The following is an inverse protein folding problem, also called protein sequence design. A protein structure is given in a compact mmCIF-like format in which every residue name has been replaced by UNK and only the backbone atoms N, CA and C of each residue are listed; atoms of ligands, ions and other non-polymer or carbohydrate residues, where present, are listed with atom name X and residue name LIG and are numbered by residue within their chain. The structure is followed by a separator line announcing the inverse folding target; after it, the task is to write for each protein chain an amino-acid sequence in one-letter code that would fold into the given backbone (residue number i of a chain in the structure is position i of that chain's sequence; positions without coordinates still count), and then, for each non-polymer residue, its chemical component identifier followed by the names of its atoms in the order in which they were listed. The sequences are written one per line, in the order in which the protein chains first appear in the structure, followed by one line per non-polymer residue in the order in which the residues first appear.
data_IF_862204322233
#
_entry.id   IF_862204322233
#
_cell.length_a   1.000
_cell.length_b   1.000
_cell.length_c   1.000
_cell.angle_alpha   90.00
_cell.angle_beta   90.00
_cell.angle_gamma   90.00
#
_symmetry.space_group_name_H-M   'P 1'
#
loop_
_entity.id
_entity.type
_entity.pdbx_description
1 polymer ?
#
# COMPACT_ATOMS: atom_id res chain seq x y z
N UNK A 1 3.18 -6.36 6.05
CA UNK A 1 4.11 -6.73 5.49
C UNK A 1 5.67 -6.45 6.01
N UNK A 2 6.05 -7.27 6.16
CA UNK A 2 7.09 -7.62 7.15
C UNK A 2 8.63 -7.23 7.39
N UNK A 3 8.51 -6.32 6.17
CA UNK A 3 10.02 -4.75 6.07
C UNK A 3 9.07 -3.58 7.03
N UNK A 4 8.21 -3.41 7.09
CA UNK A 4 7.74 -2.51 8.29
C UNK A 4 8.12 -2.92 9.33
N UNK A 5 8.58 -3.57 10.21
CA UNK A 5 8.89 -4.46 11.68
C UNK A 5 10.81 -4.13 11.64
N UNK A 6 11.16 -4.41 10.14
CA UNK A 6 12.07 -4.70 9.59
C UNK A 6 12.61 -3.58 9.56
N UNK A 7 12.65 -2.30 9.04
CA UNK A 7 12.82 -1.01 9.20
C UNK A 7 12.60 -0.34 10.26
N UNK A 8 11.47 -0.55 10.81
CA UNK A 8 11.65 -0.12 12.57
C UNK A 8 12.55 -0.26 13.13
N UNK A 9 13.06 -1.50 13.45
CA UNK A 9 14.08 -2.26 13.95
C UNK A 9 15.22 -1.56 13.82
N UNK A 10 16.06 -1.54 12.45
CA UNK A 10 16.83 -0.91 11.87
C UNK A 10 17.08 0.86 12.47
N UNK A 11 15.88 1.44 12.41
CA UNK A 11 15.62 2.70 13.43
C UNK A 11 15.80 2.64 14.88
N UNK A 12 15.78 1.26 16.02
CA UNK A 12 15.42 1.57 17.22
C UNK A 12 13.87 1.94 17.19
N UNK A 13 12.88 1.95 16.30
CA UNK A 13 11.66 2.46 17.07
C UNK A 13 10.69 0.82 17.17
N UNK A 14 10.13 0.94 17.94
CA UNK A 14 9.09 -0.08 18.37
C UNK A 14 7.71 -0.27 17.71
N UNK A 15 7.60 -1.33 17.65
CA UNK A 15 6.54 -1.77 16.68
C UNK A 15 5.49 -1.90 18.04
N UNK A 16 4.16 -1.34 17.29
CA UNK A 16 2.94 -2.64 18.06
C UNK A 16 2.19 -3.42 16.46
N UNK A 17 2.16 -4.51 16.56
CA UNK A 17 0.92 -5.36 15.69
C UNK A 17 -0.06 -5.61 16.13
N UNK A 18 -1.25 -4.85 15.59
CA UNK A 18 -2.72 -5.30 15.81
C UNK A 18 -2.87 -6.11 15.09
N UNK A 19 -3.41 -7.37 14.88
CA UNK A 19 -3.91 -8.74 14.52
C UNK A 19 -5.60 -7.71 13.57
N UNK A 20 -5.36 -8.59 12.29
CA UNK A 20 -6.70 -8.62 11.65
C UNK A 20 -8.10 -8.69 12.26
N UNK A 21 -9.27 -8.40 12.10
CA UNK A 21 -10.30 -9.38 12.40
C UNK A 21 -10.37 -10.44 11.17
N UNK A 22 -11.84 -10.83 11.05
CA UNK A 22 -12.21 -11.65 10.45
C UNK A 22 -12.45 -11.12 8.72
N UNK A 23 -11.87 -11.75 7.95
CA UNK A 23 -11.88 -11.77 6.50
C UNK A 23 -10.84 -10.61 6.32
N UNK A 24 -10.03 -10.69 7.11
CA UNK A 24 -8.46 -9.90 6.97
C UNK A 24 -8.83 -8.05 6.84
N UNK A 25 -9.96 -7.82 8.06
CA UNK A 25 -9.87 -6.47 7.81
C UNK A 25 -9.71 -5.69 9.06
N UNK A 26 -9.53 -4.39 9.13
CA UNK A 26 -9.08 -3.60 10.14
C UNK A 26 -10.03 -3.67 11.57
N UNK A 27 -9.38 -4.28 13.06
CA UNK A 27 -9.97 -3.88 14.09
C UNK A 27 -9.74 -2.15 14.44
N UNK A 28 -10.61 -1.60 13.99
CA UNK A 28 -10.44 0.02 14.10
C UNK A 28 -10.21 0.45 15.82
N UNK A 29 -11.12 -0.50 16.62
CA UNK A 29 -11.23 0.13 17.84
C UNK A 29 -10.43 -0.41 18.59
N UNK A 30 -9.36 -1.98 18.22
CA UNK A 30 -8.20 -2.81 18.40
C UNK A 30 -6.88 -1.59 18.33
N UNK A 31 -6.95 -0.80 16.87
CA UNK A 31 -5.71 -0.01 16.79
C UNK A 31 -6.13 1.34 17.71
N UNK A 32 -6.99 1.84 17.56
CA UNK A 32 -7.24 2.79 18.13
C UNK A 32 -6.88 2.73 19.63
N UNK A 33 -7.44 1.87 20.59
CA UNK A 33 -6.59 1.15 21.66
C UNK A 33 -5.02 0.88 22.55
N UNK A 34 -4.68 0.44 20.90
CA UNK A 34 -3.20 0.48 21.20
C UNK A 34 -2.18 1.95 20.78
N UNK A 35 -2.88 2.87 20.72
CA UNK A 35 -2.08 3.94 19.88
C UNK A 35 -1.92 4.76 21.88
N UNK A 36 -0.74 5.00 21.32
CA UNK A 36 -0.44 6.53 22.75
C UNK A 36 0.57 7.21 22.49
N UNK A 37 0.83 8.20 23.47
CA UNK A 37 1.46 9.44 23.29
C UNK A 37 3.03 8.86 22.59
N UNK A 38 3.47 8.03 22.49
CA UNK A 38 4.84 7.65 21.64
C UNK A 38 4.24 7.12 20.04
N UNK A 39 3.22 6.48 20.34
CA UNK A 39 2.17 6.21 18.69
C UNK A 39 2.55 7.77 17.86
N UNK A 40 3.39 7.28 16.77
CA UNK A 40 3.61 8.85 15.79
C UNK A 40 3.06 8.19 13.98
N UNK A 41 3.26 6.96 14.25
CA UNK A 41 2.45 6.51 12.83
C UNK A 41 1.62 5.26 12.67
N UNK A 42 0.90 5.15 11.74
CA UNK A 42 -0.04 3.65 11.70
C UNK A 42 0.70 3.40 9.83
N UNK A 43 0.96 2.08 9.88
CA UNK A 43 1.01 1.68 8.37
C UNK A 43 0.14 0.81 8.26
N UNK A 44 -0.91 0.74 7.30
CA UNK A 44 -1.71 -0.13 6.05
C UNK A 44 -1.56 -0.57 5.02
N UNK A 45 -1.49 -1.58 4.91
CA UNK A 45 -1.72 -2.44 3.35
C UNK A 45 -2.79 -2.54 2.72
N UNK A 46 -2.83 -1.93 1.86
CA UNK A 46 -3.99 -1.84 1.03
C UNK A 46 -4.01 -1.98 -0.62
N UNK A 47 -4.49 -2.59 -1.34
CA UNK A 47 -4.48 -3.91 -1.04
C UNK A 47 -3.13 -5.05 -0.28
N UNK A 48 -3.89 -5.47 0.42
CA UNK A 48 -2.97 -6.23 1.88
C UNK A 48 -1.92 -7.51 1.22
N UNK A 49 -0.60 -7.49 1.39
CA UNK A 49 0.30 -8.50 1.30
C UNK A 49 0.38 -9.13 2.37
N UNK A 50 -0.16 -10.49 2.69
CA UNK A 50 -0.60 -11.63 1.51
C UNK A 50 -1.32 -11.92 1.59
N UNK A 51 -2.46 -11.11 1.95
CA UNK A 51 -4.01 -11.79 2.07
C UNK A 51 -5.15 -11.73 0.80
N UNK A 52 -4.01 -10.22 -0.20
CA UNK A 52 -4.85 -9.91 -1.55
C UNK A 52 -6.01 -8.99 -1.24
N UNK A 53 -6.68 -9.01 -0.38
CA UNK A 53 -7.84 -8.12 0.31
C UNK A 53 -7.51 -6.84 -0.11
N UNK A 54 -8.95 -5.98 -0.71
CA UNK A 54 -8.59 -4.27 0.01
C UNK A 54 -9.56 -4.13 1.66
N UNK A 55 -8.64 -3.54 2.37
CA UNK A 55 -9.61 -3.10 3.38
C UNK A 55 -10.73 -2.32 3.16
N UNK A 56 -11.44 -2.20 4.10
CA UNK A 56 -12.89 -1.46 4.03
C UNK A 56 -12.38 0.34 4.64
N UNK A 57 -12.53 1.27 3.48
CA UNK A 57 -12.63 2.22 3.26
C UNK A 57 -12.50 3.30 4.04
N UNK A 58 -14.09 2.98 4.68
CA UNK A 58 -14.62 3.76 6.16
C UNK A 58 -13.54 3.66 7.21
N UNK A 59 -12.94 2.03 7.46
CA UNK A 59 -12.25 1.90 8.78
C UNK A 59 -11.19 2.97 8.41
N UNK A 60 -10.50 2.58 7.60
CA UNK A 60 -9.10 3.84 7.12
C UNK A 60 -9.54 5.08 7.46
N UNK A 61 -10.39 5.55 7.04
CA UNK A 61 -10.90 6.85 7.11
C UNK A 61 -11.25 7.56 8.50
N UNK A 62 -12.25 6.48 9.16
CA UNK A 62 -11.88 6.78 10.89
C UNK A 62 -10.47 6.71 11.28
N UNK A 63 -9.37 5.96 11.06
CA UNK A 63 -8.08 6.21 11.98
C UNK A 63 -7.65 7.55 11.36
N UNK A 64 -7.66 7.88 10.11
CA UNK A 64 -7.11 9.01 9.43
C UNK A 64 -8.14 10.61 10.12
N UNK A 65 -9.12 9.80 10.64
CA UNK A 65 -9.65 11.48 11.56
C UNK A 65 -8.96 11.03 12.92
N UNK A 66 -9.36 9.89 13.54
CA UNK A 66 -9.33 9.89 15.40
C UNK A 66 -7.29 9.77 15.39
N UNK A 67 -6.68 9.55 14.81
CA UNK A 67 -5.24 9.51 15.12
C UNK A 67 -4.06 10.64 14.95
N UNK A 68 -4.25 11.58 15.83
CA UNK A 68 -3.45 12.62 15.71
C UNK A 68 -1.95 12.73 15.27
N UNK A 69 -1.70 11.12 14.71
CA UNK A 69 0.05 11.26 13.87
C UNK A 69 -0.41 10.52 12.23
N UNK A 70 0.97 10.31 11.65
CA UNK A 70 0.79 10.26 10.32
C UNK A 70 0.11 8.95 10.05
N UNK A 71 -1.11 8.32 9.23
CA UNK A 71 -1.00 7.39 8.43
C UNK A 71 -0.59 6.98 7.16
N UNK A 72 -0.07 6.12 7.33
CA UNK A 72 0.56 5.52 5.73
C UNK A 72 -0.43 4.42 5.13
N UNK A 73 -0.54 4.51 3.65
CA UNK A 73 -0.94 3.61 3.26
C UNK A 73 -0.31 3.02 1.99
N UNK A 74 0.04 1.98 2.13
CA UNK A 74 0.82 1.23 1.30
C UNK A 74 -0.07 0.53 0.41
N UNK A 75 -0.06 1.20 -1.17
CA UNK A 75 -0.83 0.80 -2.54
C UNK A 75 0.25 0.26 -3.12
N UNK A 76 0.92 -0.75 -2.89
CA UNK A 76 2.00 -1.42 -3.75
C UNK A 76 1.23 -1.85 -4.73
N UNK A 77 -0.01 -2.73 -4.79
CA UNK A 77 -0.49 -3.41 -5.01
C UNK A 77 -1.68 -2.54 -5.64
N UNK A 78 -1.71 -1.19 -5.93
CA UNK A 78 -3.52 -0.78 -6.17
C UNK A 78 -3.73 -0.40 -7.58
N UNK A 79 -2.24 -0.65 -8.19
CA UNK A 79 -2.60 -1.04 -10.04
C UNK A 79 -3.85 -1.82 -10.59
N UNK A 80 -3.86 -2.70 -9.64
CA UNK A 80 -5.39 -4.24 -9.84
C UNK A 80 -6.36 -3.68 -9.43
N UNK A 81 -6.28 -2.51 -8.60
CA UNK A 81 -7.71 -1.98 -7.86
C UNK A 81 -7.57 -0.58 -7.97
N UNK A 82 -7.69 0.45 -9.07
CA UNK A 82 -7.39 1.56 -9.03
C UNK A 82 -8.35 2.64 -8.52
N UNK A 83 -9.46 1.89 -8.76
CA UNK A 83 -10.74 2.72 -8.08
C UNK A 83 -10.74 2.91 -6.34
N UNK A 84 -9.91 1.91 -5.63
CA UNK A 84 -10.06 2.13 -4.03
C UNK A 84 -9.06 2.87 -3.44
N UNK A 85 -7.63 3.49 -4.77
CA UNK A 85 -7.03 4.56 -4.34
C UNK A 85 -6.97 5.90 -3.48
N UNK A 86 -6.23 5.81 -2.39
CA UNK A 86 -6.65 6.98 -1.30
C UNK A 86 -6.01 8.34 -2.01
N UNK A 87 -5.45 8.64 -3.19
CA UNK A 87 -4.71 9.76 -3.80
C UNK A 87 -6.11 10.91 -3.67
N UNK A 88 -7.56 10.52 -4.08
CA UNK A 88 -8.11 11.76 -4.23
C UNK A 88 -8.51 11.94 -2.68
N UNK A 89 -8.16 11.41 -1.46
CA UNK A 89 -8.60 11.55 -0.13
C UNK A 89 -7.57 12.85 0.25
N UNK A 90 -6.40 13.12 -0.36
CA UNK A 90 -5.03 13.70 0.03
C UNK A 90 -5.10 15.14 0.09
N UNK A 91 -6.50 15.85 0.12
CA UNK A 91 -6.75 17.05 0.18
C UNK A 91 -7.46 16.97 1.84
N UNK A 92 -8.25 16.09 1.93
CA UNK A 92 -9.08 16.10 3.64
C UNK A 92 -8.56 15.52 4.36
N UNK A 93 -7.27 14.87 4.57
CA UNK A 93 -6.68 14.03 5.32
C UNK A 93 -5.03 14.11 5.05
N UNK A 94 -4.68 15.76 5.58
CA UNK A 94 -3.20 16.23 5.91
C UNK A 94 -1.86 15.30 6.58
N UNK A 95 -2.62 14.46 7.32
CA UNK A 95 -1.92 13.61 7.88
C UNK A 95 -1.81 12.16 6.66
N UNK A 96 -2.36 12.37 6.19
CA UNK A 96 -2.10 10.80 4.86
C UNK A 96 -0.99 11.10 4.07
N UNK A 97 -0.23 9.28 4.20
CA UNK A 97 0.66 9.27 3.42
C UNK A 97 0.10 8.28 2.38
N UNK A 98 0.48 8.49 1.11
CA UNK A 98 0.20 7.21 0.03
C UNK A 98 1.84 6.96 -0.11
N UNK A 99 1.65 5.84 -0.79
CA UNK A 99 3.66 4.74 -1.18
C UNK A 99 3.03 3.87 -2.34
N UNK A 100 3.26 3.86 -3.14
CA UNK A 100 3.27 2.96 -4.67
C UNK A 100 4.95 2.96 -5.07
N UNK A 101 4.24 1.92 -5.55
CA UNK A 101 5.82 1.31 -6.58
C UNK A 101 5.96 0.77 -8.15
N UNK A 102 7.11 0.96 -8.60
CA UNK A 102 7.57 0.62 -10.02
C UNK A 102 7.68 -1.18 -9.74
N UNK A 103 7.28 -1.36 -8.61
CA UNK A 103 8.10 -2.92 -8.95
C UNK A 103 6.95 -4.39 -9.37
N UNK A 104 5.59 -3.88 -9.12
CA UNK A 104 4.56 -4.52 -8.92
C UNK A 104 3.86 -4.74 -10.26
N UNK A 105 3.01 -4.33 -10.20
CA UNK A 105 1.71 -4.00 -11.46
C UNK A 105 2.42 -3.72 -12.78
N UNK A 106 3.41 -2.62 -12.79
CA UNK A 106 4.58 -2.23 -13.96
C UNK A 106 5.83 -2.84 -14.05
N UNK A 107 5.87 -4.14 -13.39
CA UNK A 107 7.31 -5.01 -13.31
C UNK A 107 8.34 -4.30 -13.94
N UNK A 108 8.68 -3.64 -13.15
CA UNK A 108 10.06 -3.16 -12.59
C UNK A 108 10.42 -3.04 -11.90
N UNK A 109 10.60 -4.04 -10.84
CA UNK A 109 11.46 -4.15 -9.31
C UNK A 109 13.00 -3.94 -9.72
N UNK A 110 13.14 -4.10 -10.93
CA UNK A 110 14.97 -4.24 -10.58
C UNK A 110 15.07 -2.73 -10.84
N UNK A 111 14.30 -1.71 -11.17
CA UNK A 111 14.77 -0.18 -11.23
C UNK A 111 15.03 0.61 -9.30
N UNK A 112 14.15 -0.16 -8.61
CA UNK A 112 14.08 0.47 -7.68
C UNK A 112 13.86 1.47 -6.97
N UNK A 113 12.77 1.65 -7.80
CA UNK A 113 11.95 3.05 -7.71
C UNK A 113 10.50 2.95 -7.20
N UNK A 114 9.96 3.72 -5.66
CA UNK A 114 8.83 3.52 -5.60
C UNK A 114 8.69 5.50 -5.77
N UNK A 115 7.23 5.97 -5.45
CA UNK A 115 6.67 6.84 -5.15
C UNK A 115 6.00 7.50 -3.84
N UNK A 116 5.98 8.48 -3.60
CA UNK A 116 5.23 8.51 -1.87
C UNK A 116 4.35 10.14 -2.37
N UNK A 117 3.22 10.28 -2.21
CA UNK A 117 2.25 11.17 -2.57
C UNK A 117 1.63 11.45 -0.68
N UNK A 118 1.59 13.15 -0.64
CA UNK A 118 1.33 13.19 0.50
C UNK A 118 1.39 14.79 0.99
N UNK A 119 0.54 15.82 1.70
CA UNK A 119 0.64 16.63 1.81
C UNK A 119 1.55 17.69 1.77
N UNK A 120 1.90 19.14 0.82
CA UNK A 120 2.96 19.56 0.52
C UNK A 120 3.78 19.51 1.72
N UNK A 121 3.63 19.75 2.85
CA UNK A 121 3.95 19.84 4.34
C UNK A 121 5.01 18.68 4.67
N UNK A 122 4.25 17.57 4.25
CA UNK A 122 5.07 16.58 4.33
C UNK A 122 5.94 16.15 3.52
N UNK A 123 6.09 16.58 2.10
CA UNK A 123 6.91 16.44 1.24
C UNK A 123 8.00 16.98 1.12
N UNK A 124 7.39 17.86 2.23
CA UNK A 124 8.67 19.52 1.74
C UNK A 124 9.85 18.65 2.58
N UNK A 125 9.07 18.11 4.36
CA UNK A 125 10.35 17.43 5.15
C UNK A 125 11.27 16.27 4.46
N UNK A 126 10.27 15.67 3.90
CA UNK A 126 11.06 13.83 3.30
C UNK A 126 12.11 14.65 1.81
N UNK A 127 11.94 15.76 0.93
CA UNK A 127 13.50 16.45 0.72
C UNK A 127 14.45 17.02 1.44
N UNK A 128 13.90 17.24 2.72
CA UNK A 128 14.86 18.08 3.09
C UNK A 128 16.20 16.70 4.02
N UNK A 129 15.64 15.51 4.22
CA UNK A 129 15.95 14.23 4.55
C UNK A 129 16.91 13.15 3.77
N UNK A 130 16.00 13.21 2.47
CA UNK A 130 16.48 12.78 1.31
C UNK A 130 17.91 13.00 0.66
N UNK A 131 18.43 11.51 1.13
CA UNK A 131 19.79 11.90 0.16
C UNK A 131 19.88 12.50 -1.54
N UNK A 132 20.78 13.41 -0.90
CA UNK A 132 20.80 13.59 -2.66
C UNK A 132 21.05 12.85 -3.95
N UNK A 133 20.84 13.05 -4.98
CA UNK A 133 21.36 11.79 -6.23
C UNK A 133 20.09 10.49 -5.83
N UNK A 134 19.20 10.64 -4.48
CA UNK A 134 18.39 9.30 -4.48
C UNK A 134 18.05 8.04 -5.98
N UNK A 135 18.26 8.65 -6.54
CA UNK A 135 17.60 8.10 -7.87
C UNK A 135 18.36 8.18 -8.90
N UNK A 136 19.47 7.09 -9.56
CA UNK A 136 20.00 7.62 -10.46
C UNK A 136 19.42 7.79 -11.42
N UNK A 137 20.60 8.04 -12.35
CA UNK A 137 20.27 8.27 -14.20
C UNK A 137 19.66 7.26 -15.08
N UNK A 138 19.74 6.55 -14.44
CA UNK A 138 19.16 4.77 -15.63
C UNK A 138 18.15 4.79 -15.03
N UNK A 139 17.91 4.46 -13.52
CA UNK A 139 16.54 4.44 -13.07
C UNK A 139 15.64 5.37 -13.35
N UNK A 140 16.13 6.72 -13.78
CA UNK A 140 14.68 7.74 -13.85
C UNK A 140 14.64 7.57 -15.37
N UNK A 141 15.73 7.49 -16.43
CA UNK A 141 15.08 7.08 -18.01
C UNK A 141 14.42 5.87 -17.77
N UNK A 142 14.60 5.25 -17.05
CA UNK A 142 14.00 3.31 -16.89
C UNK A 142 12.25 4.28 -16.66
N UNK A 143 12.17 4.78 -15.79
CA UNK A 143 10.78 5.08 -15.13
C UNK A 143 10.00 5.76 -16.24
N UNK A 144 11.01 7.22 -16.77
CA UNK A 144 10.08 8.21 -17.82
C UNK A 144 9.65 7.28 -18.63
N UNK A 145 10.38 6.09 -19.44
CA UNK A 145 9.93 5.37 -20.22
C UNK A 145 8.78 4.29 -20.32
N UNK A 146 8.64 4.17 -18.84
CA UNK A 146 7.12 3.32 -18.46
C UNK A 146 6.49 3.97 -18.18
N UNK A 147 6.33 5.41 -17.68
CA UNK A 147 5.14 6.68 -17.76
C UNK A 147 4.68 6.68 -18.97
N UNK A 148 5.65 6.92 -20.28
CA UNK A 148 5.63 7.63 -21.48
C UNK A 148 4.35 6.15 -22.14
N UNK A 149 4.78 5.06 -21.73
CA UNK A 149 4.39 3.50 -22.49
C UNK A 149 2.95 3.08 -21.19
N UNK A 150 2.59 3.93 -20.33
CA UNK A 150 2.22 3.31 -19.20
C UNK A 150 0.61 2.11 -19.32
N UNK A 151 -0.14 2.54 -20.83
CA UNK A 151 -0.88 1.98 -21.08
C UNK A 151 -0.80 0.27 -21.67
N UNK A 152 0.23 0.36 -21.72
CA UNK A 152 0.72 -1.40 -22.08
C UNK A 152 1.10 -1.96 -21.09
N UNK A 153 1.22 -1.14 -19.99
CA UNK A 153 1.18 -2.03 -18.56
C UNK A 153 -0.44 -2.13 -18.19
N UNK A 154 -1.18 -1.22 -18.34
CA UNK A 154 -2.54 -1.70 -18.01
C UNK A 154 -3.08 -3.01 -18.34
N UNK A 155 -2.56 -3.16 -19.67
CA UNK A 155 -3.23 -4.55 -20.71
C UNK A 155 -2.12 -5.64 -19.75
N UNK A 156 -1.29 -5.55 -19.23
CA UNK A 156 -0.47 -6.66 -18.80
C UNK A 156 -1.49 -7.04 -17.08
N UNK A 157 -1.67 -5.78 -16.54
CA UNK A 157 -2.58 -5.58 -15.49
C UNK A 157 -4.05 -6.44 -15.54
N UNK A 158 -4.47 -6.16 -17.15
CA UNK A 158 -5.69 -7.03 -17.36
C UNK A 158 -5.61 -8.63 -17.15
N UNK A 159 -4.66 -8.58 -17.83
CA UNK A 159 -4.34 -9.86 -18.21
C UNK A 159 -4.50 -10.76 -16.95
N UNK A 160 -3.42 -10.28 -15.82
CA UNK A 160 -3.55 -10.66 -14.74
C UNK A 160 -4.33 -10.76 -13.67
N UNK A 161 -5.57 -9.55 -13.50
CA UNK A 161 -6.93 -9.71 -13.14
C UNK A 161 -8.08 -11.11 -13.87
N UNK A 162 -7.87 -11.18 -14.79
CA UNK A 162 -8.78 -12.08 -15.89
C UNK A 162 -8.42 -13.63 -15.01
N UNK A 163 -6.81 -13.65 -15.20
CA UNK A 163 -6.10 -15.07 -14.64
C UNK A 163 -6.63 -15.35 -13.74
N UNK A 164 -6.41 -14.12 -12.18
CA UNK A 164 -7.16 -14.43 -11.11
C UNK A 164 -8.59 -14.74 -10.81
N UNK A 165 -9.03 -14.51 -11.88
CA UNK A 165 -10.92 -14.56 -11.72
C UNK A 165 -11.03 -16.00 -11.95
N UNK A 166 -10.08 -16.68 -13.00
CA UNK A 166 -10.11 -17.91 -13.50
C UNK A 166 -9.52 -19.28 -12.34
N UNK A 167 -8.65 -18.48 -11.42
CA UNK A 167 -7.66 -19.34 -10.18
C UNK A 167 -9.25 -19.74 -9.73
N UNK A 168 -9.39 -18.26 -9.20
CA UNK A 168 -10.80 -18.29 -7.86
C UNK A 168 -11.77 -19.49 -8.44
N UNK A 169 -12.46 -19.37 -9.39
CA UNK A 169 -12.86 -20.34 -10.13
C UNK A 169 -12.72 -21.22 -9.83
N UNK A 170 -11.50 -21.92 -10.56
CA UNK A 170 -11.10 -22.95 -10.55
C UNK A 170 -10.96 -23.97 -8.40
N UNK A 171 -10.61 -23.17 -7.94
CA UNK A 171 -10.60 -23.12 -6.39
C UNK A 171 -11.80 -23.38 -6.11
N UNK A 172 -13.09 -22.77 -6.32
CA UNK A 172 -13.80 -22.76 -5.88
C UNK A 172 -14.98 -24.10 -6.37
N UNK A 173 -14.16 -25.08 -7.19
CA UNK A 173 -15.12 -26.34 -7.62
C UNK A 173 -13.79 -27.33 -6.61
N UNK A 174 -12.64 -26.79 -6.01
CA UNK A 174 -12.30 -27.83 -5.67
C UNK A 174 -12.61 -28.56 -4.21
N UNK A 175 -12.97 -29.39 -4.13
CA UNK A 175 -13.99 -29.88 -2.81
C UNK A 175 -13.41 -30.28 -1.29
N UNK A 176 -12.03 -29.71 -1.75
CA UNK A 176 -11.40 -29.62 0.24
C UNK A 176 -10.96 -28.51 0.35
N UNK A 177 -11.04 -27.35 -0.65
CA UNK A 177 -11.01 -26.06 -0.23
C UNK A 177 -12.07 -25.56 0.25
N UNK A 178 -12.13 -25.26 2.00
CA UNK A 178 -13.43 -24.64 1.88
C UNK A 178 -14.34 -23.13 2.27
N UNK A 179 -12.93 -22.28 1.70
CA UNK A 179 -12.70 -21.03 1.44
C UNK A 179 -12.16 -20.70 0.49
N UNK A 180 -12.39 -19.98 -0.71
CA UNK A 180 -11.54 -19.00 -1.25
C UNK A 180 -11.85 -17.21 -1.06
N UNK A 181 -10.93 -16.92 -0.48
CA UNK A 181 -10.92 -15.40 -0.36
C UNK A 181 -11.31 -13.72 -0.94
N UNK A 182 -11.71 -13.37 -1.01
CA UNK A 182 -11.73 -12.38 -2.43
C UNK A 182 -10.00 -11.68 -2.07
N UNK A 183 -9.50 -11.71 -3.44
CA UNK A 183 -7.74 -11.02 -3.78
C UNK A 183 -8.48 -9.60 -4.78
N UNK A 184 -8.29 -8.98 -4.63
CA UNK A 184 -7.63 -7.43 -5.39
C UNK A 184 -6.21 -7.20 -6.15
N UNK A 185 -5.27 -8.00 -5.88
CA UNK A 185 -4.28 -8.17 -6.46
C UNK A 185 -3.48 -9.41 -6.99
#
# INVERSE_FOLDING_TARGET
YGMYEVLANLNDIKTVNVPLKERFQIDVKSVLSAVNFNTKLIFICSPNNPSGNLLQINDIKTLMDEFNGLVIIDEAYIDFAPNSSFISELNDFPNLIITQTFSKALAHAGIRLGMCFASERIISVLNKIKPPYNVNQMTQKKALEVVQNFDTYLVQVEIVKSEREILVEEFNNINWIEHVFPSAS
#
